data_IF_692034508970
#
_entry.id   IF_692034508970
#
_cell.length_a   1.000
_cell.length_b   1.000
_cell.length_c   1.000
_cell.angle_alpha   90.00
_cell.angle_beta   90.00
_cell.angle_gamma   90.00
#
_symmetry.space_group_name_H-M   'P 1'
#
loop_
_entity.id
_entity.type
_entity.pdbx_description
1 polymer ?
#
# COMPACT_ATOMS: atom_id res chain seq x y z
N UNK A 1 14.23 26.14 11.16
CA UNK A 1 13.92 25.34 12.05
C UNK A 1 14.66 23.53 11.87
N UNK A 2 15.40 23.40 12.38
CA UNK A 2 16.29 22.05 12.22
C UNK A 2 15.23 20.70 12.39
N UNK A 3 14.97 20.15 10.76
CA UNK A 3 14.15 19.02 11.01
C UNK A 3 14.34 17.75 11.77
N UNK A 4 13.96 16.88 12.80
CA UNK A 4 13.84 15.79 13.25
C UNK A 4 14.11 14.95 12.54
N UNK A 5 15.25 13.94 12.75
CA UNK A 5 15.66 12.83 12.01
C UNK A 5 14.30 11.98 11.25
N UNK A 6 13.14 11.70 11.87
CA UNK A 6 11.55 11.14 11.72
C UNK A 6 11.28 12.38 10.54
N UNK A 7 11.33 13.41 10.92
CA UNK A 7 10.52 14.23 10.02
C UNK A 7 11.07 15.07 8.94
N UNK A 8 12.64 14.09 8.79
CA UNK A 8 13.71 14.20 7.18
C UNK A 8 13.06 12.82 6.81
N UNK A 9 13.02 11.62 7.31
CA UNK A 9 12.59 11.17 6.42
C UNK A 9 11.19 10.76 5.87
N UNK A 10 10.53 11.26 6.47
CA UNK A 10 8.64 11.21 6.10
C UNK A 10 8.59 12.55 4.70
N UNK A 11 9.57 13.49 5.14
CA UNK A 11 9.73 14.42 3.53
C UNK A 11 10.68 13.45 3.11
N UNK A 12 11.50 12.91 2.61
CA UNK A 12 12.15 12.65 1.97
C UNK A 12 11.30 11.06 1.26
N UNK A 13 10.74 10.56 1.82
CA UNK A 13 9.63 9.08 1.41
C UNK A 13 8.56 9.98 0.83
N UNK A 14 7.97 10.86 1.00
CA UNK A 14 7.18 12.08 0.66
C UNK A 14 7.50 12.43 -1.07
N UNK A 15 8.72 12.75 -0.80
CA UNK A 15 9.29 13.61 -2.11
C UNK A 15 9.37 11.96 -3.36
N UNK A 16 10.02 11.25 -2.72
CA UNK A 16 10.32 10.35 -3.41
C UNK A 16 8.82 9.64 -4.30
N UNK A 17 7.89 9.11 -3.46
CA UNK A 17 6.34 8.93 -3.80
C UNK A 17 5.91 10.18 -4.74
N UNK A 18 5.81 11.53 -4.20
CA UNK A 18 5.80 12.59 -5.45
C UNK A 18 6.48 12.51 -6.78
N UNK A 19 7.29 12.36 -6.79
CA UNK A 19 8.23 12.24 -7.80
C UNK A 19 8.11 10.86 -9.01
N UNK A 20 7.89 9.76 -8.28
CA UNK A 20 7.59 8.52 -9.03
C UNK A 20 5.77 8.27 -9.76
N UNK A 21 5.10 8.98 -8.61
CA UNK A 21 3.90 9.32 -9.34
C UNK A 21 3.85 10.10 -9.94
N UNK A 22 4.23 11.48 -10.58
CA UNK A 22 4.63 12.05 -11.30
C UNK A 22 4.81 11.56 -12.91
N UNK A 23 5.88 10.94 -12.39
CA UNK A 23 6.69 10.06 -13.93
C UNK A 23 5.96 8.97 -14.50
N UNK A 24 5.06 8.35 -13.43
CA UNK A 24 3.88 7.44 -13.55
C UNK A 24 3.06 7.91 -14.32
N UNK A 25 2.44 9.09 -14.00
CA UNK A 25 1.70 9.54 -14.77
C UNK A 25 1.61 10.40 -15.65
N UNK A 26 2.85 10.75 -16.38
CA UNK A 26 3.24 10.99 -17.78
C UNK A 26 3.82 10.02 -18.51
N UNK A 27 4.12 8.50 -18.09
CA UNK A 27 3.76 7.38 -18.62
C UNK A 27 2.25 6.87 -19.26
N UNK A 28 1.61 6.80 -18.46
CA UNK A 28 0.74 6.16 -18.36
C UNK A 28 -0.42 7.57 -19.29
N UNK A 29 -0.28 8.77 -19.48
CA UNK A 29 -0.26 9.66 -20.37
C UNK A 29 -0.04 9.60 -22.06
N UNK A 30 1.08 8.70 -21.93
CA UNK A 30 1.92 8.50 -23.14
C UNK A 30 2.80 9.35 -23.73
N UNK A 31 3.08 10.61 -22.88
CA UNK A 31 4.36 11.35 -22.59
C UNK A 31 5.61 10.82 -22.71
N UNK A 32 6.02 9.92 -22.14
CA UNK A 32 6.92 8.81 -21.70
C UNK A 32 6.81 7.71 -22.29
N UNK A 33 7.93 6.67 -22.38
CA UNK A 33 8.02 5.11 -22.46
C UNK A 33 8.86 4.68 -21.36
N UNK A 34 9.09 4.76 -20.38
CA UNK A 34 9.43 4.62 -19.18
C UNK A 34 8.95 5.16 -18.04
N UNK A 35 9.01 3.69 -16.89
CA UNK A 35 8.30 4.14 -15.39
C UNK A 35 9.42 4.06 -14.69
N UNK A 36 9.18 4.79 -13.53
CA UNK A 36 10.02 4.66 -12.03
C UNK A 36 9.43 3.43 -11.43
N UNK A 37 8.54 3.48 -10.83
CA UNK A 37 7.72 3.04 -9.61
C UNK A 37 6.24 3.13 -10.10
N UNK A 38 5.26 1.96 -10.02
CA UNK A 38 3.78 2.15 -10.39
C UNK A 38 2.70 2.32 -9.04
N UNK A 39 2.11 2.83 -9.46
CA UNK A 39 1.05 2.77 -8.10
C UNK A 39 1.17 1.45 -7.09
N UNK A 40 0.82 0.71 -7.46
CA UNK A 40 1.08 -0.87 -6.99
C UNK A 40 2.41 -1.47 -6.24
N UNK A 41 3.53 -0.87 -7.02
CA UNK A 41 4.71 -0.74 -6.24
C UNK A 41 4.87 -0.21 -5.22
N UNK A 42 4.47 1.21 -5.11
CA UNK A 42 4.22 1.88 -3.61
C UNK A 42 3.30 1.28 -3.06
N UNK A 43 1.97 0.52 -3.19
CA UNK A 43 0.77 0.37 -2.71
C UNK A 43 1.17 -0.58 -1.26
N UNK A 44 0.96 -0.30 0.07
CA UNK A 44 1.59 -1.14 0.87
C UNK A 44 0.31 -2.47 1.38
N UNK A 45 -0.81 -2.15 0.58
CA UNK A 45 -1.88 -3.24 0.44
C UNK A 45 -1.42 -4.38 -0.35
N UNK A 46 -0.01 -4.24 -1.49
CA UNK A 46 -0.38 -4.87 -3.05
C UNK A 46 -0.31 -6.46 -1.82
N UNK A 47 -0.04 -6.69 -1.12
CA UNK A 47 0.35 -8.18 0.08
C UNK A 47 -1.15 -8.59 0.06
N UNK A 48 -1.76 -7.94 -0.04
CA UNK A 48 -3.39 -8.83 -0.02
C UNK A 48 -4.05 -9.27 -0.89
N UNK A 49 -3.90 -8.72 -2.22
CA UNK A 49 -4.45 -9.72 -3.34
C UNK A 49 -3.48 -11.02 -3.65
N UNK A 50 -1.93 -10.89 -3.45
CA UNK A 50 -1.50 -12.40 -3.30
C UNK A 50 -2.22 -13.45 -2.09
N UNK A 51 -2.14 -12.69 -0.79
CA UNK A 51 -3.33 -13.45 0.02
C UNK A 51 -4.13 -14.44 -0.25
N UNK A 52 -5.50 -13.15 -0.53
CA UNK A 52 -6.81 -13.86 -1.27
C UNK A 52 -6.94 -15.11 -2.37
N UNK A 53 -5.82 -14.81 -3.17
CA UNK A 53 -5.49 -15.47 -4.39
C UNK A 53 -4.75 -16.81 -3.73
N UNK A 54 -4.23 -17.29 -2.86
CA UNK A 54 -3.48 -17.98 -2.07
C UNK A 54 -5.08 -18.77 -1.74
N UNK A 55 -5.92 -18.07 -0.80
CA UNK A 55 -6.56 -18.48 0.00
C UNK A 55 -8.17 -19.03 -1.30
N UNK A 56 -8.42 -18.53 -2.24
CA UNK A 56 -9.47 -18.63 -2.80
C UNK A 56 -9.10 -19.26 -3.86
N UNK A 57 -8.41 -19.68 -4.49
CA UNK A 57 -7.96 -20.33 -5.87
C UNK A 57 -6.92 -21.57 -5.30
N UNK A 58 -7.54 -22.88 -5.36
CA UNK A 58 -6.92 -24.16 -5.04
C UNK A 58 -5.38 -24.78 -6.05
N UNK A 59 -5.80 -23.81 -7.66
CA UNK A 59 -4.83 -23.88 -8.41
C UNK A 59 -3.94 -22.64 -8.41
N UNK A 60 -4.12 -22.08 -7.21
CA UNK A 60 -3.09 -21.21 -7.75
C UNK A 60 -1.36 -21.95 -7.21
N UNK A 61 -0.39 -20.91 -8.55
CA UNK A 61 0.74 -21.64 -8.64
C UNK A 61 1.26 -19.95 -8.29
N UNK A 62 1.99 -20.14 -7.36
CA UNK A 62 3.48 -19.01 -6.83
C UNK A 62 4.41 -18.49 -8.01
N UNK A 63 4.12 -17.36 -8.48
CA UNK A 63 4.74 -17.03 -9.69
C UNK A 63 5.85 -15.67 -9.01
N UNK A 64 6.38 -16.02 -7.92
CA UNK A 64 6.85 -14.69 -7.63
C UNK A 64 6.36 -13.85 -6.69
N UNK A 65 7.27 -12.65 -6.24
CA UNK A 65 7.03 -11.77 -5.52
C UNK A 65 6.66 -10.39 -6.35
N UNK A 66 5.46 -9.81 -6.64
CA UNK A 66 5.77 -8.31 -6.88
C UNK A 66 5.97 -7.42 -6.12
N UNK A 67 6.95 -6.23 -6.34
CA UNK A 67 6.97 -5.01 -5.17
C UNK A 67 6.37 -4.90 -4.36
N UNK A 68 5.00 -4.54 -4.55
CA UNK A 68 3.92 -4.56 -3.50
C UNK A 68 4.03 -5.64 -2.29
N UNK A 69 4.09 -6.82 -3.13
CA UNK A 69 3.88 -7.67 -1.83
C UNK A 69 5.19 -7.73 -1.13
N UNK A 70 5.95 -7.89 -1.89
CA UNK A 70 7.55 -7.25 -1.16
C UNK A 70 7.52 -6.22 -0.66
N UNK A 71 7.06 -5.32 -0.51
CA UNK A 71 6.56 -4.14 0.44
C UNK A 71 6.01 -4.73 1.58
N UNK A 72 4.49 -5.14 1.46
CA UNK A 72 3.67 -5.71 2.83
C UNK A 72 4.73 -6.85 3.46
N UNK A 73 5.57 -7.95 3.07
CA UNK A 73 6.49 -8.31 3.57
C UNK A 73 7.23 -8.01 4.36
N UNK A 74 7.81 -6.62 3.78
CA UNK A 74 8.90 -6.11 4.57
C UNK A 74 8.44 -5.37 5.67
N UNK A 75 7.05 -4.56 5.41
CA UNK A 75 6.20 -4.04 6.33
C UNK A 75 5.65 -4.54 8.02
N UNK A 76 5.55 -6.34 7.30
CA UNK A 76 4.94 -7.42 8.27
C UNK A 76 6.48 -7.90 9.30
N UNK A 77 7.12 -7.45 8.45
CA UNK A 77 8.77 -8.18 9.39
C UNK A 77 9.09 -7.34 10.55
N UNK A 78 8.84 -5.77 10.00
CA UNK A 78 8.95 -4.82 10.87
C UNK A 78 7.84 -4.64 11.78
N UNK A 79 6.79 -4.61 11.36
CA UNK A 79 5.41 -4.79 12.82
C UNK A 79 5.74 -6.09 13.55
N UNK A 80 6.28 -7.36 13.19
CA UNK A 80 6.27 -8.14 14.00
C UNK A 80 7.28 -7.97 15.17
N UNK A 81 8.57 -7.77 14.76
CA UNK A 81 9.90 -7.72 15.00
C UNK A 81 10.29 -5.94 15.85
N UNK A 82 9.85 -5.00 15.10
CA UNK A 82 10.41 -3.32 15.68
C UNK A 82 9.04 -3.05 15.72
N UNK A 83 7.60 -3.11 15.46
CA UNK A 83 6.86 -2.42 15.64
C UNK A 83 6.38 -1.60 14.45
N UNK A 84 5.66 -0.74 14.94
CA UNK A 84 5.00 -0.24 13.35
C UNK A 84 5.78 0.81 13.09
N UNK A 85 6.95 0.79 12.23
CA UNK A 85 8.33 1.76 12.00
C UNK A 85 7.54 2.17 11.08
N UNK A 86 6.87 1.30 9.75
CA UNK A 86 6.27 1.93 8.61
C UNK A 86 5.49 3.37 8.91
N UNK A 87 4.07 3.21 9.76
CA UNK A 87 3.12 4.13 9.87
C UNK A 87 4.18 5.31 10.39
N UNK A 88 4.96 4.68 11.23
CA UNK A 88 6.12 5.87 12.11
C UNK A 88 6.93 7.05 11.04
N UNK A 89 7.21 6.79 10.04
CA UNK A 89 8.97 6.99 9.31
C UNK A 89 8.17 7.41 7.73
N UNK A 90 7.89 5.63 7.20
CA UNK A 90 7.21 6.04 5.82
C UNK A 90 5.87 6.48 5.12
N UNK A 91 5.27 5.87 6.31
CA UNK A 91 4.09 6.11 5.35
C UNK A 91 3.54 8.22 5.13
N UNK A 92 3.35 8.19 4.24
CA UNK A 92 2.98 9.63 3.52
C UNK A 92 1.64 9.83 3.97
N UNK A 93 0.65 9.19 4.37
CA UNK A 93 -0.53 9.66 5.25
C UNK A 93 -0.54 9.88 6.98
N UNK A 94 0.47 9.27 7.04
CA UNK A 94 1.15 9.55 8.89
C UNK A 94 2.12 10.91 8.62
N UNK A 95 2.48 11.18 7.28
CA UNK A 95 3.39 12.63 7.26
C UNK A 95 2.29 13.73 6.67
N UNK A 96 1.49 13.68 6.01
CA UNK A 96 0.66 14.42 5.81
C UNK A 96 -0.26 15.01 7.43
N UNK A 97 -0.55 14.10 8.37
CA UNK A 97 -1.43 14.14 9.47
C UNK A 97 -0.31 15.15 10.41
N UNK A 98 1.10 14.78 10.43
CA UNK A 98 1.96 15.20 11.53
C UNK A 98 2.38 16.43 11.10
N UNK A 99 2.50 16.79 9.90
CA UNK A 99 2.63 18.14 8.90
C UNK A 99 0.96 18.97 8.91
N UNK A 100 -0.15 18.76 9.48
CA UNK A 100 -1.27 19.63 9.09
C UNK A 100 -1.46 19.69 10.86
N UNK A 101 -0.63 18.62 11.73
CA UNK A 101 -0.48 18.91 13.38
C UNK A 101 0.41 19.63 13.87
N UNK A 102 1.23 20.17 12.72
CA UNK A 102 2.31 20.80 13.32
C UNK A 102 2.04 22.27 12.59
N UNK A 103 1.34 22.53 11.83
CA UNK A 103 0.73 23.43 11.04
C UNK A 103 -0.26 24.42 12.02
N UNK A 104 -1.26 23.25 12.50
CA UNK A 104 -2.13 23.79 13.48
C UNK A 104 -2.07 24.27 14.85
N UNK A 105 -0.52 23.20 15.47
CA UNK A 105 -0.06 23.79 16.68
C UNK A 105 0.66 25.77 16.41
N UNK A 106 1.09 25.99 14.98
CA UNK A 106 2.03 27.19 14.65
C UNK A 106 0.79 28.42 14.68
N UNK A 107 -0.34 27.73 14.29
CA UNK A 107 -2.02 28.52 14.20
C UNK A 107 -1.83 28.68 15.71
N UNK A 108 -1.82 28.27 16.57
CA UNK A 108 -2.29 28.32 17.86
C UNK A 108 -3.76 27.54 18.43
N UNK A 109 -3.75 26.77 17.53
CA UNK A 109 -5.39 25.18 16.95
C UNK A 109 -5.34 24.79 18.43
N UNK A 110 -6.37 24.76 19.16
CA UNK A 110 -6.19 24.24 20.59
C UNK A 110 -6.31 22.78 20.16
N UNK A 111 -5.74 21.59 20.91
CA UNK A 111 -5.30 20.31 20.58
C UNK A 111 -7.15 19.48 21.36
N UNK A 112 -7.37 18.46 20.66
CA UNK A 112 -9.04 17.97 21.16
C UNK A 112 -8.06 16.45 21.24
N UNK A 113 -7.95 16.10 22.20
CA UNK A 113 -7.78 14.67 22.67
C UNK A 113 -9.08 13.60 22.46
N UNK A 114 -8.77 12.83 21.59
CA UNK A 114 -10.27 11.35 21.92
C UNK A 114 -9.60 10.67 22.89
N UNK A 115 -10.87 9.97 23.13
CA UNK A 115 -10.45 8.87 23.84
C UNK A 115 -10.23 8.23 23.46
N UNK A 116 -9.03 6.65 23.64
CA UNK A 116 -8.39 5.74 23.39
C UNK A 116 -9.41 4.50 22.93
N UNK A 117 -10.48 5.02 23.65
CA UNK A 117 -11.60 3.36 23.48
C UNK A 117 -12.01 3.04 21.75
N UNK A 118 -12.43 4.53 21.58
CA UNK A 118 -12.63 4.47 20.10
C UNK A 118 -12.11 3.89 19.07
N UNK A 119 -10.73 3.88 19.39
CA UNK A 119 -9.74 2.92 18.82
C UNK A 119 -9.90 1.89 18.62
N UNK A 120 -10.88 1.23 18.89
CA UNK A 120 -11.49 -0.10 18.38
C UNK A 120 -11.92 -0.18 17.13
N UNK A 121 -12.64 0.98 16.66
CA UNK A 121 -13.30 0.93 15.09
C UNK A 121 -12.25 0.57 13.60
N UNK A 122 -11.33 0.93 14.29
CA UNK A 122 -9.89 0.57 12.74
C UNK A 122 -9.82 -1.05 13.03
N UNK A 123 -10.20 -1.55 13.56
CA UNK A 123 -10.38 -3.31 13.94
C UNK A 123 -11.52 -3.61 13.17
N UNK A 124 -12.13 -2.88 13.49
CA UNK A 124 -14.10 -3.21 12.70
C UNK A 124 -13.80 -3.01 11.47
N UNK A 125 -12.95 -1.91 11.14
CA UNK A 125 -12.57 -1.64 9.50
C UNK A 125 -11.55 -2.40 8.95
N UNK A 126 -10.69 -3.01 9.70
CA UNK A 126 -10.03 -3.68 8.86
C UNK A 126 -10.58 -5.28 8.88
N UNK A 127 -11.46 -5.46 9.50
CA UNK A 127 -12.65 -6.79 9.72
C UNK A 127 -13.25 -6.72 8.47
N UNK A 128 -14.04 -5.76 8.26
CA UNK A 128 -14.92 -5.40 6.66
C UNK A 128 -13.67 -5.29 5.83
N UNK A 129 -12.83 -4.61 5.73
CA UNK A 129 -12.00 -4.45 4.38
C UNK A 129 -11.33 -5.85 4.18
N UNK A 130 -10.88 -7.32 5.08
CA UNK A 130 -10.61 -7.71 5.11
C UNK A 130 -12.24 -8.90 4.33
N UNK A 131 -13.34 -9.01 5.39
CA UNK A 131 -14.30 -9.99 4.16
C UNK A 131 -14.50 -9.69 3.16
N UNK A 132 -15.03 -8.02 2.44
CA UNK A 132 -15.32 -7.73 1.72
C UNK A 132 -14.29 -8.35 0.27
N UNK A 133 -12.97 -8.56 1.30
CA UNK A 133 -12.15 -8.62 -0.04
C UNK A 133 -12.05 -10.13 -0.75
N UNK A 134 -12.33 -11.21 0.50
CA UNK A 134 -12.48 -12.08 0.40
C UNK A 134 -13.75 -12.32 -0.43
N UNK A 135 -14.86 -12.13 -0.25
CA UNK A 135 -16.18 -11.89 -0.97
C UNK A 135 -16.04 -11.67 -2.55
N UNK A 136 -14.58 -10.81 -2.97
CA UNK A 136 -14.63 -10.12 -4.20
C UNK A 136 -15.04 -8.89 -4.35
N UNK A 137 -15.88 -8.16 -3.62
CA UNK A 137 -16.37 -6.98 -3.05
C UNK A 137 -15.26 -5.43 -2.78
N UNK A 138 -14.00 -6.22 -2.99
CA UNK A 138 -12.81 -5.07 -3.05
C UNK A 138 -13.09 -3.73 -3.66
N UNK A 139 -13.60 -3.85 -4.63
CA UNK A 139 -14.22 -3.20 -5.86
C UNK A 139 -14.58 -2.27 -5.06
N UNK A 140 -16.03 -2.15 -4.37
CA UNK A 140 -16.83 -0.76 -3.51
C UNK A 140 -15.79 -0.14 -2.33
N UNK A 141 -14.61 -0.52 -2.04
CA UNK A 141 -13.89 -0.13 -0.85
C UNK A 141 -12.90 0.74 -1.49
N UNK A 142 -11.91 0.31 -2.35
CA UNK A 142 -10.92 0.70 -3.55
C UNK A 142 -11.24 2.37 -3.70
N UNK A 143 -12.38 2.76 -3.83
CA UNK A 143 -12.54 4.03 -4.12
C UNK A 143 -12.59 5.35 -2.95
N UNK A 144 -12.93 4.86 -1.60
CA UNK A 144 -12.76 5.25 -0.54
C UNK A 144 -11.38 5.47 0.07
N UNK A 145 -10.24 4.67 -0.33
CA UNK A 145 -8.53 4.76 0.14
C UNK A 145 -8.53 5.77 -0.07
N UNK A 146 -7.95 6.67 1.33
CA UNK A 146 -7.26 7.73 1.23
C UNK A 146 -5.76 7.28 1.24
N UNK A 147 -5.02 6.29 0.99
CA UNK A 147 -4.00 5.72 0.46
C UNK A 147 -4.20 6.13 -1.34
N UNK A 148 -4.76 5.44 -1.90
CA UNK A 148 -5.08 5.66 -3.30
C UNK A 148 -4.92 6.75 -3.73
N UNK A 149 -6.20 7.41 -2.89
CA UNK A 149 -6.17 9.03 -3.44
C UNK A 149 -5.29 9.66 -3.39
N UNK A 150 -4.40 10.07 -2.68
CA UNK A 150 -3.04 10.11 -2.23
C UNK A 150 -2.35 9.92 -3.11
N UNK A 151 -1.79 8.41 -3.65
CA UNK A 151 -1.29 8.62 -5.16
C UNK A 151 -1.59 9.37 -6.47
N UNK A 152 -3.04 9.08 -6.82
CA UNK A 152 -3.81 9.54 -7.53
C UNK A 152 -3.52 11.13 -7.86
N UNK A 153 -3.66 11.51 -6.69
CA UNK A 153 -3.62 13.35 -6.87
C UNK A 153 -2.39 13.73 -7.86
N UNK A 154 -1.00 12.59 -7.60
CA UNK A 154 0.39 13.09 -8.68
C UNK A 154 0.16 12.22 -9.94
N UNK A 155 -0.92 11.76 -10.29
CA UNK A 155 -0.82 11.09 -11.66
C UNK A 155 -1.84 11.67 -13.01
N UNK A 156 -3.27 12.44 -11.87
CA UNK A 156 -3.89 13.08 -12.62
C UNK A 156 -5.06 13.09 -11.97
N UNK A 157 -5.81 14.33 -11.44
CA UNK A 157 -6.42 15.09 -10.44
C UNK A 157 -7.78 14.95 -10.59
N UNK A 158 -7.96 13.48 -9.98
CA UNK A 158 -9.45 12.85 -9.86
C UNK A 158 -10.25 13.23 -8.65
N UNK A 159 -11.29 13.96 -8.67
CA UNK A 159 -12.12 13.97 -7.24
C UNK A 159 -12.32 13.37 -7.15
N UNK A 160 -12.33 12.12 -6.50
CA UNK A 160 -12.92 10.34 -5.75
C UNK A 160 -13.34 10.57 -4.43
N UNK A 161 -14.19 9.53 -3.81
CA UNK A 161 -14.46 9.70 -2.78
C UNK A 161 -13.30 9.89 -1.60
N UNK A 162 -12.09 8.89 -1.77
CA UNK A 162 -10.87 9.15 -1.17
C UNK A 162 -10.24 10.28 -1.16
N UNK A 163 -10.35 11.09 -2.21
CA UNK A 163 -10.11 12.71 -1.63
C UNK A 163 -10.66 13.36 -1.01
N UNK A 164 -11.54 13.40 -1.22
CA UNK A 164 -12.50 14.09 -0.23
C UNK A 164 -12.43 13.74 1.31
N UNK A 165 -12.11 12.69 1.45
CA UNK A 165 -11.77 11.95 3.18
C UNK A 165 -10.87 12.09 3.35
N UNK A 166 -9.21 12.11 2.71
CA UNK A 166 -8.04 12.34 2.67
C UNK A 166 -7.70 14.04 3.12
N UNK A 167 -9.06 14.80 2.67
CA UNK A 167 -9.18 16.41 2.70
C UNK A 167 -9.55 16.43 4.20
N UNK A 168 -10.45 15.89 4.29
CA UNK A 168 -11.43 16.01 5.36
C UNK A 168 -10.29 15.33 6.79
N UNK A 169 -9.38 14.15 6.84
CA UNK A 169 -8.85 13.78 7.50
C UNK A 169 -7.10 14.97 7.88
N UNK A 170 -6.95 15.72 6.62
CA UNK A 170 -5.87 16.64 7.13
C UNK A 170 -6.24 17.84 7.62
N UNK A 171 -7.54 17.69 7.57
CA UNK A 171 -8.22 19.21 8.19
C UNK A 171 -8.49 18.98 9.41
N UNK A 172 -9.11 17.73 9.65
CA UNK A 172 -9.26 17.18 11.27
C UNK A 172 -8.11 17.25 11.91
N UNK A 173 -6.71 16.80 11.16
CA UNK A 173 -5.49 16.79 11.70
C UNK A 173 -4.66 17.79 12.34
N UNK A 174 -5.25 18.67 11.63
CA UNK A 174 -5.09 20.52 12.40
C UNK A 174 -5.11 20.46 14.12
N UNK A 175 -6.50 20.08 14.71
CA UNK A 175 -6.48 20.21 15.78
C UNK A 175 -6.55 18.46 16.49
N UNK A 176 -6.50 17.27 16.07
CA UNK A 176 -6.02 16.31 16.21
C UNK A 176 -5.37 15.58 15.84
N UNK A 177 -4.03 14.74 17.00
CA UNK A 177 -3.00 13.68 16.43
C UNK A 177 -3.35 12.83 15.82
N UNK A 178 -2.97 12.56 14.46
CA UNK A 178 -2.51 11.03 13.49
C UNK A 178 -4.22 10.30 13.99
N UNK A 179 -5.62 11.01 13.56
CA UNK A 179 -6.98 10.77 13.72
C UNK A 179 -6.69 9.24 12.76
N UNK A 180 -7.06 9.54 11.86
CA UNK A 180 -6.76 8.43 10.89
C UNK A 180 -6.16 7.24 11.28
N UNK A 181 -4.64 7.33 11.57
CA UNK A 181 -3.96 6.49 11.79
C UNK A 181 -4.48 5.48 13.37
N UNK A 182 -5.28 6.29 14.29
CA UNK A 182 -5.90 5.97 15.38
C UNK A 182 -7.42 5.40 15.48
N UNK A 183 -7.72 5.74 14.56
CA UNK A 183 -9.52 5.37 14.35
C UNK A 183 -9.75 4.75 13.52
N UNK A 184 -9.03 4.82 12.02
CA UNK A 184 -10.03 4.03 10.84
C UNK A 184 -9.38 3.54 10.19
N UNK A 185 -7.40 3.73 10.44
CA UNK A 185 -6.81 2.92 9.41
C UNK A 185 -6.71 1.59 9.53
N UNK A 186 -6.78 0.64 8.59
CA UNK A 186 -7.12 -0.69 8.52
C UNK A 186 -5.61 -1.45 8.49
N UNK A 187 -4.34 -0.73 8.09
CA UNK A 187 -3.00 -1.01 8.05
C UNK A 187 -2.61 -0.69 9.14
N UNK A 188 -2.91 0.63 9.84
CA UNK A 188 -2.66 0.51 11.21
C UNK A 188 -3.19 -0.44 12.25
N UNK A 189 -4.26 -0.98 12.25
CA UNK A 189 -4.97 -1.94 13.27
C UNK A 189 -3.93 -3.40 12.74
N UNK A 190 -3.85 -3.40 11.54
CA UNK A 190 -2.77 -4.71 10.94
C UNK A 190 -1.54 -4.72 11.42
N UNK A 191 -0.51 -3.87 11.73
CA UNK A 191 0.14 -3.55 12.25
C UNK A 191 0.24 -3.37 13.59
N UNK A 192 -0.77 -3.45 14.43
CA UNK A 192 -0.38 -3.04 15.77
C UNK A 192 -0.88 -4.97 16.30
N UNK A 193 -1.79 -5.30 15.72
CA UNK A 193 -1.88 -7.37 16.05
C UNK A 193 -0.47 -7.82 15.87
N UNK A 194 -0.03 -7.48 14.80
CA UNK A 194 1.04 -8.01 14.50
C UNK A 194 2.58 -7.60 15.68
N UNK A 195 2.60 -6.37 16.02
CA UNK A 195 3.04 -5.81 16.93
C UNK A 195 2.97 -6.42 18.61
N UNK A 196 1.63 -6.70 18.96
CA UNK A 196 0.82 -7.14 19.46
C UNK A 196 1.72 -8.89 20.30
N UNK A 197 1.78 -9.28 19.43
CA UNK A 197 2.67 -10.51 19.40
C UNK A 197 4.04 -10.95 19.21
N UNK A 198 4.71 -9.53 18.91
CA UNK A 198 6.08 -9.33 18.63
C UNK A 198 7.04 -9.38 20.45
N UNK A 199 7.90 -9.46 19.83
CA UNK A 199 9.01 -10.00 20.86
C UNK A 199 9.79 -8.91 21.17
N UNK A 200 9.88 -7.76 20.49
CA UNK A 200 10.78 -6.54 21.41
C UNK A 200 9.79 -5.17 21.25
N UNK A 201 9.37 -4.84 22.47
CA UNK A 201 8.64 -4.26 22.81
C UNK A 201 9.00 -3.19 23.73
N UNK A 202 9.01 -1.56 23.56
CA UNK A 202 9.52 -0.56 24.15
C UNK A 202 8.96 -0.91 25.77
N UNK A 203 9.61 -0.79 26.70
CA UNK A 203 9.67 -0.93 27.78
C UNK A 203 9.71 0.54 28.94
N UNK A 204 8.93 1.08 29.67
CA UNK A 204 8.90 1.34 30.94
C UNK A 204 9.51 1.38 31.91
N UNK A 205 10.59 1.77 32.14
CA UNK A 205 11.30 1.31 33.58
C UNK A 205 10.86 1.82 34.95
N UNK A 206 11.76 2.34 35.82
CA UNK A 206 10.97 2.98 37.15
C UNK A 206 10.95 4.34 37.10
N UNK A 207 10.12 4.61 36.20
CA UNK A 207 9.80 6.20 36.08
C UNK A 207 7.97 6.13 36.24
N UNK A 208 7.53 6.98 37.23
CA UNK A 208 6.66 7.44 37.08
C UNK A 208 6.11 8.71 36.92
N UNK A 209 6.61 8.90 35.38
CA UNK A 209 6.12 10.50 34.98
C UNK A 209 6.08 10.41 33.54
N UNK A 210 5.19 11.06 33.08
CA UNK A 210 4.43 10.81 31.47
C UNK A 210 5.18 11.45 30.28
N UNK A 211 6.21 12.85 30.81
CA UNK A 211 6.53 14.21 30.34
C UNK A 211 7.16 13.70 28.76
N UNK A 212 8.09 12.72 28.96
CA UNK A 212 8.54 12.49 27.05
C UNK A 212 7.17 12.04 26.24
N UNK A 213 6.54 11.69 26.74
CA UNK A 213 5.01 11.29 25.79
C UNK A 213 4.13 12.32 25.66
N UNK A 214 4.47 13.75 25.92
CA UNK A 214 3.41 14.93 26.02
C UNK A 214 3.53 15.37 24.44
N UNK A 215 4.46 14.62 23.91
CA UNK A 215 4.76 14.97 22.09
C UNK A 215 4.78 13.64 21.17
N UNK A 216 3.90 12.87 21.70
CA UNK A 216 3.50 11.55 21.29
C UNK A 216 2.79 11.81 19.93
N UNK A 217 3.17 11.60 18.80
CA UNK A 217 2.02 11.47 17.71
C UNK A 217 0.90 11.07 17.75
N UNK A 218 0.83 9.53 18.29
CA UNK A 218 -0.28 8.64 18.96
C UNK A 218 -1.16 9.09 20.51
N UNK A 219 -0.27 9.90 20.89
CA UNK A 219 -0.79 10.31 22.73
C UNK A 219 -0.62 8.91 23.39
N UNK A 220 0.39 8.58 23.17
CA UNK A 220 0.04 7.49 24.64
C UNK A 220 0.62 7.67 25.52
N UNK A 221 0.12 8.85 26.31
CA UNK A 221 -0.05 9.53 27.46
C UNK A 221 -1.30 9.37 27.99
N UNK A 222 -1.97 8.77 26.91
CA UNK A 222 -3.63 8.86 27.28
C UNK A 222 -3.86 7.15 27.42
N UNK A 223 -2.54 6.18 27.75
CA UNK A 223 -2.59 4.79 27.52
C UNK A 223 -1.98 4.21 28.57
N UNK A 224 -0.95 5.01 28.67
CA UNK A 224 0.19 4.65 29.91
C UNK A 224 -0.36 4.62 31.11
N UNK A 225 -0.58 3.94 31.88
CA UNK A 225 -0.66 3.52 33.43
C UNK A 225 0.51 2.86 34.32
N UNK A 226 0.18 2.87 35.28
CA UNK A 226 1.77 2.71 36.24
C UNK A 226 1.39 1.35 36.28
N UNK A 227 0.49 0.54 36.28
CA UNK A 227 0.57 -0.70 35.64
C UNK A 227 0.91 -1.57 34.47
N UNK A 228 1.18 -0.93 33.73
CA UNK A 228 1.93 -1.22 32.46
C UNK A 228 3.25 -1.39 32.12
N UNK A 229 4.19 -2.32 32.09
CA UNK A 229 5.21 -2.30 32.25
C UNK A 229 5.71 -2.36 30.82
N UNK A 230 5.11 -1.77 29.38
CA UNK A 230 5.37 -1.53 28.31
C UNK A 230 4.26 -0.36 27.14
N UNK A 231 4.88 0.05 26.44
CA UNK A 231 4.10 0.69 25.56
C UNK A 231 3.05 0.14 24.93
N UNK A 232 1.63 0.36 24.47
CA UNK A 232 0.81 -0.06 23.67
C UNK A 232 1.53 -0.76 22.45
N UNK A 233 0.44 -1.78 21.83
CA UNK A 233 0.69 -2.10 20.64
C UNK A 233 0.42 -0.93 19.53
N UNK A 234 -0.22 0.01 19.98
CA UNK A 234 -0.55 1.15 19.14
C UNK A 234 0.51 2.32 18.72
N UNK A 235 1.96 2.38 19.60
CA UNK A 235 2.98 2.83 19.45
C UNK A 235 3.25 2.75 18.22
N UNK A 236 3.81 3.79 17.36
CA UNK A 236 4.12 4.07 15.97
C UNK A 236 6.04 3.48 15.64
N UNK A 237 6.30 3.34 17.06
CA UNK A 237 8.40 2.97 17.14
C UNK A 237 8.31 4.10 17.07
N UNK A 238 8.29 5.53 17.00
CA UNK A 238 8.75 6.42 16.89
C UNK A 238 10.24 7.04 17.98
N UNK A 239 10.69 6.55 19.09
CA UNK A 239 11.68 6.41 19.77
C UNK A 239 11.36 7.67 20.39
N UNK A 240 10.86 8.76 19.95
CA UNK A 240 11.21 10.04 20.32
C UNK A 240 11.00 10.26 22.25
N UNK A 241 10.55 9.30 22.41
CA UNK A 241 10.09 8.95 24.30
C UNK A 241 11.49 8.72 24.85
N UNK A 242 12.23 8.03 24.03
CA UNK A 242 13.80 7.20 24.68
C UNK A 242 14.48 8.81 24.58
N UNK A 243 14.52 9.07 23.45
CA UNK A 243 15.46 10.48 23.17
C UNK A 243 15.32 12.02 23.93
N UNK A 244 14.28 12.27 24.04
CA UNK A 244 13.65 13.56 24.66
C UNK A 244 13.51 13.06 26.41
N UNK A 245 13.52 11.82 26.87
CA UNK A 245 13.65 11.67 28.31
C UNK A 245 14.43 12.48 29.14
N UNK A 246 14.07 13.06 30.10
CA UNK A 246 14.93 13.90 31.04
C UNK A 246 16.00 12.69 31.66
N UNK A 247 15.08 11.82 32.04
CA UNK A 247 15.69 10.48 32.88
C UNK A 247 16.39 9.76 31.74
N UNK A 248 16.38 9.94 30.63
CA UNK A 248 16.96 9.11 29.16
C UNK A 248 16.53 7.87 29.44
N UNK A 249 17.77 6.64 29.47
CA UNK A 249 17.34 5.24 28.94
C UNK A 249 16.22 4.75 30.68
N UNK A 250 16.41 5.67 31.51
CA UNK A 250 15.55 5.11 32.96
C UNK A 250 14.33 5.36 32.71
N UNK A 251 14.14 5.99 31.56
CA UNK A 251 12.64 6.22 31.39
C UNK A 251 11.98 5.15 30.43
N UNK A 252 12.10 5.26 29.50
CA UNK A 252 12.15 4.49 28.46
C UNK A 252 12.79 3.64 27.52
N UNK A 253 12.88 2.37 27.23
CA UNK A 253 13.83 1.88 26.80
C UNK A 253 13.53 0.72 25.79
N UNK A 254 14.22 0.00 24.78
CA UNK A 254 14.07 -0.86 23.83
C UNK A 254 15.42 -1.47 23.86
N UNK A 255 15.96 -2.93 23.74
CA UNK A 255 16.00 -4.06 24.09
C UNK A 255 15.69 -5.11 23.15
N UNK A 256 17.11 -5.02 22.31
CA UNK A 256 17.07 -6.64 21.61
C UNK A 256 18.51 -7.36 22.18
N UNK A 257 17.70 -8.71 23.13
CA UNK A 257 18.91 -9.31 23.94
C UNK A 257 18.93 -8.53 25.16
N UNK A 258 20.18 -8.59 25.40
CA UNK A 258 20.97 -7.47 26.64
C UNK A 258 21.31 -5.67 25.27
N UNK A 259 21.33 -5.91 24.64
CA UNK A 259 21.68 -4.24 23.88
C UNK A 259 20.62 -3.73 23.83
N UNK A 260 21.12 -2.34 24.37
CA UNK A 260 19.63 -1.30 23.95
C UNK A 260 20.18 -0.43 22.68
N UNK A 261 19.01 -0.28 22.32
CA UNK A 261 19.00 0.09 20.85
C UNK A 261 18.24 1.82 20.87
N UNK A 262 19.16 2.53 20.53
CA UNK A 262 19.14 3.92 20.04
C UNK A 262 18.56 4.20 19.01
N UNK A 263 18.09 5.16 18.57
CA UNK A 263 17.23 5.40 17.93
C UNK A 263 17.88 5.58 16.16
N UNK A 264 19.05 5.77 15.97
CA UNK A 264 19.81 5.49 14.49
C UNK A 264 20.14 4.67 13.94
N UNK A 265 20.31 3.03 15.27
CA UNK A 265 20.69 1.99 14.88
C UNK A 265 19.09 1.57 14.70
N UNK A 266 18.75 1.74 15.35
CA UNK A 266 17.29 1.15 15.13
C UNK A 266 16.14 1.70 13.74
N UNK A 267 16.56 2.98 13.50
CA UNK A 267 16.01 3.58 12.04
C UNK A 267 16.89 3.04 10.94
N UNK A 268 18.00 2.42 11.25
CA UNK A 268 19.15 1.94 9.73
C UNK A 268 18.88 0.37 9.64
N UNK A 269 18.51 -0.32 10.78
CA UNK A 269 17.79 -1.56 10.55
C UNK A 269 16.85 -1.65 10.17
N UNK A 270 15.73 -1.05 10.53
CA UNK A 270 14.21 -1.00 9.82
C UNK A 270 14.59 -1.12 8.30
N UNK A 271 15.13 0.51 7.86
CA UNK A 271 15.31 0.42 6.72
C UNK A 271 15.98 -0.52 5.88
N UNK A 272 16.80 -0.83 6.27
CA UNK A 272 17.40 -2.17 5.75
C UNK A 272 17.02 -3.14 5.51
N UNK A 273 15.99 -3.65 6.37
CA UNK A 273 15.08 -5.07 6.46
C UNK A 273 13.95 -4.65 5.45
N UNK A 274 13.59 -3.24 5.08
CA UNK A 274 12.34 -2.69 4.23
C UNK A 274 12.81 -2.89 2.85
N UNK A 275 13.97 -1.81 2.62
CA UNK A 275 14.74 -2.00 1.13
C UNK A 275 15.36 -3.67 0.79
N UNK A 276 15.86 -4.14 2.02
CA UNK A 276 16.31 -5.83 1.67
C UNK A 276 15.08 -7.01 1.21
N UNK A 277 13.89 -6.51 1.36
CA UNK A 277 12.60 -7.25 1.31
C UNK A 277 12.39 -6.82 0.30
N UNK A 278 11.60 -5.22 -0.14
CA UNK A 278 11.96 -4.90 -1.26
C UNK A 278 12.76 -4.99 -2.73
N UNK A 279 13.77 -5.30 -2.80
CA UNK A 279 14.61 -5.32 -3.66
C UNK A 279 15.22 -7.09 -4.37
N UNK A 280 15.68 -7.74 -2.87
CA UNK A 280 15.63 -9.36 -3.07
C UNK A 280 14.35 -10.09 -3.21
N UNK A 281 13.05 -9.73 -2.76
CA UNK A 281 12.19 -10.62 -2.44
C UNK A 281 11.11 -10.69 -4.27
N UNK A 282 11.27 -9.88 -4.85
CA UNK A 282 11.10 -9.72 -6.72
C UNK A 282 12.27 -10.65 -7.37
N UNK A 283 13.11 -10.70 -6.69
CA UNK A 283 14.42 -12.01 -7.47
C UNK A 283 13.98 -13.02 -7.30
N UNK A 284 13.18 -13.57 -6.39
CA UNK A 284 13.01 -14.58 -5.75
C UNK A 284 11.63 -15.30 -6.65
N UNK A 285 11.91 -16.27 -7.54
CA UNK A 285 10.35 -16.97 -8.25
C UNK A 285 10.37 -16.55 -9.66
N UNK A 286 11.76 -15.25 -10.34
CA UNK A 286 11.42 -15.33 -11.74
C UNK A 286 11.76 -16.81 -12.56
N UNK A 287 10.60 -17.07 -12.25
CA UNK A 287 10.99 -18.78 -13.10
C UNK A 287 9.67 -18.47 -14.55
N UNK A 288 10.36 -17.91 -15.36
CA UNK A 288 10.21 -17.23 -16.95
C UNK A 288 9.34 -18.61 -17.71
N UNK A 289 8.71 -19.77 -17.49
CA UNK A 289 8.57 -20.38 -18.07
C UNK A 289 6.95 -20.30 -18.05
N UNK A 290 6.99 -19.18 -19.13
CA UNK A 290 5.25 -18.77 -19.66
C UNK A 290 5.75 -19.93 -21.05
N UNK A 291 4.96 -21.12 -20.73
CA UNK A 291 4.33 -21.55 -21.89
C UNK A 291 3.67 -20.95 -22.55
N UNK A 292 4.36 -20.76 -24.04
CA UNK A 292 3.65 -20.17 -25.04
C UNK A 292 2.40 -21.25 -25.80
N UNK A 293 1.28 -20.79 -25.65
CA UNK A 293 0.29 -21.44 -26.29
C UNK A 293 0.67 -20.90 -27.95
N UNK A 294 1.21 -22.02 -28.77
CA UNK A 294 2.08 -21.31 -30.16
C UNK A 294 1.12 -22.40 -30.58
N UNK A 295 -0.04 -21.28 -31.77
CA UNK A 295 -0.65 -21.57 -32.59
C UNK A 295 -1.92 -20.20 -33.02
N UNK A 296 -1.27 -19.24 -33.38
CA UNK A 296 -2.37 -18.47 -34.18
C UNK A 296 -2.82 -18.90 -35.44
N UNK A 297 -2.19 -19.89 -35.52
CA UNK A 297 -2.46 -20.56 -36.90
C UNK A 297 -3.68 -21.22 -37.47
N UNK A 298 -4.92 -20.57 -36.72
CA UNK A 298 -6.06 -20.59 -37.63
C UNK A 298 -7.21 -19.56 -36.81
N UNK A 299 -6.78 -18.63 -36.59
CA UNK A 299 -7.47 -17.25 -36.08
C UNK A 299 -8.23 -16.55 -37.37
N UNK A 300 -9.43 -16.18 -37.61
CA UNK A 300 -9.82 -15.46 -39.09
C UNK A 300 -9.69 -14.09 -38.83
N UNK A 301 -9.82 -13.76 -39.71
CA UNK A 301 -9.81 -12.41 -39.91
C UNK A 301 -10.90 -11.16 -39.34
N UNK A 302 -10.74 -10.37 -39.04
CA UNK A 302 -11.79 -10.03 -38.42
C UNK A 302 -12.25 -9.10 -36.77
N UNK A 303 -13.22 -8.57 -36.86
CA UNK A 303 -13.22 -7.61 -35.31
C UNK A 303 -14.59 -8.53 -34.53
N UNK A 304 -13.71 -8.80 -33.36
CA UNK A 304 -14.17 -9.41 -32.25
C UNK A 304 -14.40 -9.09 -31.13
N UNK A 305 -15.83 -9.42 -30.33
CA UNK A 305 -16.08 -8.85 -28.82
C UNK A 305 -15.53 -10.02 -28.10
N UNK A 306 -14.87 -9.17 -26.76
CA UNK A 306 -14.97 -10.59 -26.36
C UNK A 306 -15.14 -10.12 -23.96
N UNK A 307 -15.40 -10.69 -23.56
CA UNK A 307 -15.83 -10.42 -22.15
C UNK A 307 -14.99 -10.69 -20.95
N UNK A 308 -14.78 -10.38 -19.87
CA UNK A 308 -13.55 -11.06 -19.03
C UNK A 308 -13.97 -10.14 -17.74
N UNK A 309 -14.06 -11.02 -16.62
CA UNK A 309 -14.00 -10.29 -14.88
C UNK A 309 -13.49 -9.73 -14.52
N UNK A 310 -13.19 -8.51 -14.73
CA UNK A 310 -12.22 -7.95 -13.89
C UNK A 310 -12.22 -7.57 -12.37
N UNK A 311 -11.36 -6.42 -11.76
CA UNK A 311 -11.86 -6.09 -10.68
C UNK A 311 -12.92 -5.35 -10.59
N UNK A 312 -13.38 -4.50 -11.39
CA UNK A 312 -14.33 -3.45 -11.39
C UNK A 312 -15.72 -4.20 -11.33
N UNK A 313 -16.04 -4.95 -12.39
CA UNK A 313 -17.07 -5.93 -12.76
C UNK A 313 -16.67 -6.33 -13.88
N UNK A 314 -17.28 -6.93 -15.10
CA UNK A 314 -17.15 -7.29 -16.28
C UNK A 314 -16.63 -6.40 -17.22
N UNK A 315 -15.91 -6.83 -17.77
CA UNK A 315 -15.24 -5.15 -19.10
C UNK A 315 -15.10 -5.72 -20.25
N UNK A 316 -15.39 -5.16 -21.44
CA UNK A 316 -15.49 -5.59 -22.91
C UNK A 316 -14.31 -4.72 -23.48
N UNK A 317 -14.21 -6.02 -24.03
CA UNK A 317 -12.65 -5.76 -25.15
C UNK A 317 -13.20 -5.69 -26.55
N UNK A 318 -13.06 -5.02 -27.79
CA UNK A 318 -12.59 -4.98 -28.90
C UNK A 318 -11.34 -5.80 -29.82
N UNK A 319 -11.02 -6.85 -30.32
CA UNK A 319 -10.48 -7.27 -31.32
C UNK A 319 -10.33 -7.29 -32.37
N UNK A 320 -9.42 -6.51 -32.98
CA UNK A 320 -8.72 -6.58 -34.33
C UNK A 320 -8.18 -7.46 -34.66
N UNK A 321 -8.48 -8.68 -35.48
CA UNK A 321 -7.73 -9.55 -36.46
C UNK A 321 -7.42 -9.11 -37.91
N UNK A 322 -6.61 -9.04 -38.55
CA UNK A 322 -6.09 -9.27 -39.83
C UNK A 322 -4.30 -9.69 -40.17
N UNK A 323 -4.77 -10.92 -40.97
CA UNK A 323 -3.55 -11.26 -41.99
C UNK A 323 -3.22 -12.41 -40.68
N UNK A 324 -4.45 -12.98 -39.93
CA UNK A 324 -3.98 -13.73 -38.77
C UNK A 324 -3.36 -13.78 -37.94
N UNK A 325 -3.39 -11.84 -37.55
CA UNK A 325 -2.38 -11.05 -36.67
C UNK A 325 -3.56 -10.67 -35.51
N UNK A 326 -3.61 -10.69 -34.32
CA UNK A 326 -3.76 -9.38 -33.66
C UNK A 326 -3.22 -7.98 -33.68
N UNK A 327 -4.07 -7.01 -34.65
CA UNK A 327 -3.77 -5.62 -34.83
C UNK A 327 -3.94 -4.66 -34.16
N UNK A 328 -5.10 -4.89 -33.45
CA UNK A 328 -5.32 -3.74 -32.29
C UNK A 328 -6.31 -4.52 -31.04
N UNK A 329 -6.29 -3.69 -29.91
CA UNK A 329 -7.28 -4.31 -28.30
C UNK A 329 -7.98 -3.21 -28.08
N UNK A 330 -8.95 -2.82 -28.11
CA UNK A 330 -9.36 -1.60 -27.67
C UNK A 330 -10.72 -2.34 -26.61
N UNK A 331 -9.96 -1.29 -25.62
CA UNK A 331 -11.38 -1.21 -24.46
C UNK A 331 -12.37 -0.79 -24.50
N UNK A 332 -13.59 -1.46 -24.65
CA UNK A 332 -15.01 -0.59 -24.81
C UNK A 332 -15.72 -0.04 -23.85
N UNK A 333 -15.58 -1.02 -22.70
CA UNK A 333 -16.04 -1.12 -21.28
C UNK A 333 -15.36 -1.44 -20.18
N UNK A 334 -15.45 -0.46 -19.10
CA UNK A 334 -15.14 -1.22 -17.65
C UNK A 334 -15.58 -0.25 -16.27
N UNK A 335 -15.31 -0.63 -15.85
CA UNK A 335 -15.78 -0.20 -14.22
C UNK A 335 -14.28 -0.26 -13.10
N UNK A 336 -13.44 -0.61 -13.70
CA UNK A 336 -11.47 -0.79 -12.90
C UNK A 336 -11.13 0.19 -12.26
N UNK A 337 -10.62 0.42 -11.46
CA UNK A 337 -9.55 1.03 -10.04
C UNK A 337 -8.48 1.72 -11.29
N UNK A 338 -8.92 3.11 -11.59
CA UNK A 338 -8.20 4.40 -11.71
C UNK A 338 -6.90 4.18 -11.20
N UNK A 339 -5.35 4.53 -11.77
CA UNK A 339 -4.07 4.06 -11.58
C UNK A 339 -3.71 3.06 -11.60
N UNK A 340 -5.07 2.60 -11.82
CA UNK A 340 -3.81 0.51 -12.30
C UNK A 340 -4.50 0.65 -13.64
N UNK A 341 -5.62 0.87 -13.86
CA UNK A 341 -6.09 -0.07 -15.40
C UNK A 341 -5.68 0.26 -16.70
N UNK A 342 -5.17 1.57 -16.60
CA UNK A 342 -4.26 2.20 -17.28
C UNK A 342 -2.81 1.74 -17.69
N UNK A 343 -2.28 1.42 -16.98
CA UNK A 343 -1.08 0.70 -17.12
C UNK A 343 -1.17 -0.72 -17.66
N UNK A 344 -2.70 -1.58 -17.20
CA UNK A 344 -2.98 -2.84 -17.69
C UNK A 344 -3.53 -2.54 -19.40
N UNK A 345 -4.06 -1.98 -19.52
CA UNK A 345 -4.61 -1.26 -20.98
C UNK A 345 -3.73 -1.68 -21.86
N UNK A 346 -2.82 -0.30 -21.48
CA UNK A 346 -1.23 -0.08 -22.07
C UNK A 346 -0.30 -1.06 -22.53
N UNK A 347 0.47 -1.13 -21.42
CA UNK A 347 1.34 -2.40 -21.32
C UNK A 347 1.21 -4.22 -21.69
N UNK A 348 0.00 -4.08 -21.52
CA UNK A 348 -0.43 -6.04 -21.89
C UNK A 348 -0.70 -5.94 -23.58
N UNK A 349 -2.30 -4.74 -23.74
CA UNK A 349 -2.59 -4.33 -25.29
C UNK A 349 -1.12 -4.34 -26.24
N UNK A 350 -0.25 -3.64 -25.94
CA UNK A 350 1.04 -3.51 -26.56
C UNK A 350 1.77 -4.84 -26.39
N UNK A 351 2.33 -5.65 -25.04
CA UNK A 351 3.07 -6.80 -25.60
C UNK A 351 2.27 -7.98 -26.36
N UNK A 352 0.71 -8.02 -25.89
CA UNK A 352 -0.27 -9.24 -26.66
C UNK A 352 -0.08 -8.78 -28.26
N UNK A 353 -0.06 -7.67 -28.46
CA UNK A 353 -0.14 -7.18 -29.80
C UNK A 353 1.50 -7.69 -30.71
N UNK A 354 2.76 -7.28 -29.92
CA UNK A 354 4.08 -6.91 -30.20
C UNK A 354 4.00 -8.67 -30.25
N UNK A 355 4.25 -9.42 -29.78
CA UNK A 355 4.79 -11.00 -28.97
C UNK A 355 3.31 -11.86 -29.43
N UNK A 356 2.46 -12.18 -29.95
CA UNK A 356 0.93 -12.57 -30.70
C UNK A 356 1.02 -13.72 -29.12
N UNK A 357 1.13 -13.50 -27.95
CA UNK A 357 1.38 -14.28 -26.81
C UNK A 357 0.14 -13.71 -25.90
N UNK A 358 -0.69 -14.59 -25.45
CA UNK A 358 -1.56 -14.24 -24.49
C UNK A 358 -1.97 -14.82 -22.88
N UNK A 359 -0.32 -15.24 -22.72
CA UNK A 359 -0.11 -15.30 -21.71
C UNK A 359 0.93 -14.24 -21.03
N UNK A 360 0.67 -12.99 -21.02
CA UNK A 360 1.34 -12.19 -20.84
C UNK A 360 1.45 -11.85 -19.18
N UNK A 361 2.52 -11.17 -18.15
CA UNK A 361 2.19 -10.96 -16.60
C UNK A 361 1.55 -10.04 -16.17
N UNK A 362 1.02 -10.48 -15.18
CA UNK A 362 -0.05 -9.37 -14.56
C UNK A 362 0.77 -8.07 -13.84
N UNK A 363 0.38 -6.91 -14.26
CA UNK A 363 0.64 -5.95 -13.43
C UNK A 363 0.56 -5.56 -11.89
N UNK A 364 1.70 -5.65 -11.53
CA UNK A 364 1.73 -5.17 -10.13
C UNK A 364 0.68 -4.45 -9.52
N UNK A 365 0.35 -5.05 -8.29
CA UNK A 365 -0.87 -4.60 -7.58
C UNK A 365 -2.89 -4.55 -8.65
N UNK A 366 -2.81 -4.86 -10.05
CA UNK A 366 -3.52 -5.09 -10.48
C UNK A 366 -3.96 -5.99 -11.33
N UNK A 367 -3.27 -7.56 -10.08
CA UNK A 367 -3.90 -8.68 -11.06
C UNK A 367 -5.30 -9.23 -11.50
N UNK A 368 -6.10 -8.54 -10.45
CA UNK A 368 -7.43 -9.43 -11.39
C UNK A 368 -8.02 -8.49 -12.43
N UNK A 369 -7.72 -6.70 -12.54
CA UNK A 369 -7.95 -6.52 -14.05
C UNK A 369 -7.22 -7.09 -14.90
N UNK A 370 -5.99 -7.43 -14.94
CA UNK A 370 -5.05 -7.92 -16.03
C UNK A 370 -5.44 -9.72 -16.24
N UNK A 371 -6.29 -10.29 -15.30
CA UNK A 371 -6.72 -11.24 -16.10
C UNK A 371 -7.97 -11.28 -16.18
N UNK A 372 -8.58 -10.18 -15.67
CA UNK A 372 -9.88 -9.70 -16.64
C UNK A 372 -9.62 -9.62 -18.05
N UNK A 373 -8.80 -8.50 -18.38
CA UNK A 373 -8.26 -8.00 -19.45
C UNK A 373 -7.83 -9.29 -20.54
N UNK A 374 -6.71 -10.19 -20.44
CA UNK A 374 -6.25 -11.19 -20.68
C UNK A 374 -7.62 -12.59 -21.21
N UNK A 375 -8.52 -12.42 -20.31
CA UNK A 375 -9.75 -13.26 -20.67
C UNK A 375 -10.77 -12.94 -21.37
N UNK A 376 -10.73 -11.41 -21.39
CA UNK A 376 -11.93 -10.94 -22.54
C UNK A 376 -11.20 -10.88 -23.74
N UNK A 377 -9.98 -10.79 -23.55
CA UNK A 377 -8.90 -10.72 -25.12
C UNK A 377 -9.16 -12.52 -25.76
N UNK A 378 -9.27 -13.31 -24.69
CA UNK A 378 -9.11 -14.71 -25.02
C UNK A 378 -10.52 -15.26 -25.38
N UNK A 379 -11.54 -14.64 -24.79
CA UNK A 379 -12.94 -14.73 -25.35
C UNK A 379 -13.38 -14.66 -26.46
N UNK A 380 -13.08 -13.30 -26.94
CA UNK A 380 -13.00 -12.41 -28.35
C UNK A 380 -11.97 -13.31 -29.66
N UNK A 381 -10.53 -13.77 -29.04
CA UNK A 381 -9.75 -14.77 -30.26
C UNK A 381 -10.40 -16.39 -29.90
N UNK A 382 -11.27 -16.79 -29.30
CA UNK A 382 -12.25 -18.01 -29.08
C UNK A 382 -13.11 -17.64 -30.08
N UNK A 383 -14.09 -16.47 -30.11
CA UNK A 383 -14.89 -16.33 -31.48
C UNK A 383 -14.58 -16.70 -32.83
N UNK A 384 -13.22 -16.08 -32.87
CA UNK A 384 -12.77 -15.97 -34.15
C UNK A 384 -12.04 -17.79 -35.00
N UNK A 385 -12.18 -18.56 -34.00
CA UNK A 385 -12.08 -19.84 -34.21
C UNK A 385 -13.42 -20.26 -34.51
N UNK A 386 -14.37 -19.83 -34.33
CA UNK A 386 -15.68 -20.77 -34.16
C UNK A 386 -16.69 -20.12 -35.78
N UNK A 387 -15.97 -19.50 -36.62
CA UNK A 387 -16.71 -18.52 -37.06
C UNK A 387 -16.75 -19.58 -38.67
#
# INVERSE_FOLDING_TARGET
MKLKLRSTIQLIITIIVIISCTIYGMYINEIIDFRLLSVGDLNPYGGWSALKSALTDLSYRWRGFSRGTALTAGIVLTALFLGRFFCGYFCPIGAIQDFFKNLGNKLGLKEINLSPKFEIIKYLVLISVIALSIMGLGNLVSPYSPWLAYLNIFIGFNLQAGTVILLLISLISLVARRVFCRYFCPLGAFQSLLYAIGPFKIKKSECNCSYCLKTCPVSEELRVSDKEKHLSPECINCLNCIETCVKGTEGFQLKIGNKLLKKKTYVTLCITILLAAYILLPLIGRNSAVQAISTFEEVIDGVYTGSGMGFGGIMNVEVTINNQKITSIKVLNHSETSGYYQEVFRSMAYEIVETQNLSADAVSGATSTSRGFLNSVRDAVSKSLDN
#
